data_IF_092640059540
#
_entry.id   IF_092640059540
#
_cell.length_a   1.000
_cell.length_b   1.000
_cell.length_c   1.000
_cell.angle_alpha   90.00
_cell.angle_beta   90.00
_cell.angle_gamma   90.00
#
_symmetry.space_group_name_H-M   'P 1'
#
loop_
_entity.id
_entity.type
_entity.pdbx_description
1 polymer ?
#
# COMPACT_ATOMS: atom_id res chain seq x y z
N UNK A 1 -14.94 10.24 18.91
CA UNK A 1 -13.90 10.27 18.12
C UNK A 1 -12.99 8.78 18.46
N UNK A 2 -12.43 9.10 19.66
CA UNK A 2 -11.09 7.80 20.03
C UNK A 2 -11.97 6.65 19.16
N UNK A 3 -13.38 6.31 19.44
CA UNK A 3 -14.02 4.89 19.38
C UNK A 3 -14.10 4.73 18.14
N UNK A 4 -13.87 5.88 17.06
CA UNK A 4 -14.23 5.69 15.88
C UNK A 4 -12.42 5.74 15.22
N UNK A 5 -11.72 6.25 16.00
CA UNK A 5 -10.73 6.10 15.08
C UNK A 5 -10.08 4.67 15.46
N UNK A 6 -10.41 3.91 16.69
CA UNK A 6 -9.74 2.67 16.77
C UNK A 6 -10.87 1.59 15.91
N UNK A 7 -11.79 1.86 15.89
CA UNK A 7 -12.88 1.06 15.09
C UNK A 7 -12.07 1.12 13.79
N UNK A 8 -11.89 1.90 12.83
CA UNK A 8 -11.17 2.27 11.62
C UNK A 8 -9.74 1.58 11.55
N UNK A 9 -8.92 1.65 12.33
CA UNK A 9 -7.69 1.40 12.05
C UNK A 9 -7.65 -0.21 12.97
N UNK A 10 -8.47 -0.97 13.31
CA UNK A 10 -8.77 -2.30 13.26
C UNK A 10 -9.51 -2.53 11.79
N UNK A 11 -10.17 -2.32 11.86
CA UNK A 11 -10.98 -2.77 10.04
C UNK A 11 -10.21 -2.47 9.40
N UNK A 12 -9.05 -1.34 8.82
CA UNK A 12 -8.15 -1.24 7.82
C UNK A 12 -6.65 -2.34 8.54
N UNK A 13 -6.47 -2.71 9.58
CA UNK A 13 -5.90 -4.07 10.07
C UNK A 13 -6.47 -5.51 9.39
N UNK A 14 -7.51 -6.07 10.00
CA UNK A 14 -8.22 -6.66 9.45
C UNK A 14 -8.27 -6.94 8.01
N UNK A 15 -8.56 -5.99 7.22
CA UNK A 15 -8.38 -5.74 5.56
C UNK A 15 -7.57 -5.91 4.89
N UNK A 16 -6.37 -6.00 5.55
CA UNK A 16 -4.86 -5.68 4.95
C UNK A 16 -4.25 -7.22 5.34
N UNK A 17 -4.36 -7.69 6.39
CA UNK A 17 -4.39 -9.45 6.77
C UNK A 17 -5.40 -10.35 5.70
N UNK A 18 -6.36 -9.66 5.33
CA UNK A 18 -7.46 -10.49 4.32
C UNK A 18 -6.66 -10.81 3.12
N UNK A 19 -6.50 -9.40 2.67
CA UNK A 19 -5.83 -8.98 1.24
C UNK A 19 -4.38 -9.75 1.10
N UNK A 20 -3.77 -9.82 2.35
CA UNK A 20 -2.31 -10.41 2.06
C UNK A 20 -2.60 -12.12 2.40
N UNK A 21 -3.50 -12.39 3.08
CA UNK A 21 -3.95 -14.07 3.14
C UNK A 21 -4.48 -14.35 1.56
N UNK A 22 -5.18 -13.50 0.91
CA UNK A 22 -6.28 -14.31 -0.48
C UNK A 22 -4.36 -14.35 -1.56
N UNK A 23 -3.67 -13.31 -1.34
CA UNK A 23 -2.21 -13.07 -2.33
C UNK A 23 -1.50 -14.44 -1.88
N UNK A 24 -1.35 -14.94 -0.73
CA UNK A 24 -0.96 -16.36 -0.04
C UNK A 24 -1.25 -17.27 -0.82
N UNK A 25 -2.56 -17.53 -0.90
CA UNK A 25 -3.60 -18.34 -0.86
C UNK A 25 -3.53 -18.69 -2.71
N UNK A 26 -3.50 -17.62 -3.32
CA UNK A 26 -3.40 -17.55 -4.73
C UNK A 26 -1.64 -17.89 -5.75
N UNK A 27 -0.86 -17.83 -4.46
CA UNK A 27 0.78 -17.79 -5.01
C UNK A 27 0.72 -19.51 -4.74
N UNK A 28 0.28 -20.19 -3.55
CA UNK A 28 0.14 -21.43 -3.13
C UNK A 28 -0.71 -22.08 -2.56
N UNK A 29 -1.33 -22.95 -4.35
CA UNK A 29 -2.69 -23.90 -4.13
C UNK A 29 -2.67 -24.59 -3.14
N UNK A 30 -2.09 -25.12 -2.39
CA UNK A 30 -2.05 -26.00 -0.91
C UNK A 30 -2.37 -25.43 0.10
N UNK A 31 -2.50 -24.30 0.02
CA UNK A 31 -3.08 -23.21 1.65
C UNK A 31 -4.33 -22.79 1.24
N UNK A 32 -4.97 -22.98 2.16
CA UNK A 32 -6.27 -22.77 2.14
C UNK A 32 -6.42 -21.34 2.36
N UNK A 33 -7.53 -20.74 2.30
CA UNK A 33 -7.86 -19.16 2.36
C UNK A 33 -7.22 -18.86 4.27
N UNK A 34 -8.48 -19.62 4.86
CA UNK A 34 -8.14 -19.31 6.18
C UNK A 34 -6.71 -19.88 7.46
N UNK A 35 -6.06 -21.05 5.95
CA UNK A 35 -4.20 -20.18 6.76
C UNK A 35 -3.46 -19.75 6.29
N UNK A 36 -3.40 -18.67 4.93
CA UNK A 36 -3.16 -17.79 4.29
C UNK A 36 -2.88 -16.31 5.04
N UNK A 37 -4.18 -15.58 5.82
CA UNK A 37 -4.61 -15.06 6.55
C UNK A 37 -3.50 -15.53 7.70
N UNK A 38 -4.10 -16.50 8.58
CA UNK A 38 -3.56 -17.19 10.00
C UNK A 38 -1.52 -17.11 9.26
N UNK A 39 -0.99 -17.47 8.43
CA UNK A 39 0.44 -17.15 8.19
C UNK A 39 1.14 -15.68 8.23
N UNK A 40 -0.01 -14.74 7.40
CA UNK A 40 0.14 -13.19 6.96
C UNK A 40 -0.04 -12.41 8.70
N UNK A 41 -0.93 -13.03 9.11
CA UNK A 41 -1.25 -12.14 10.95
C UNK A 41 -0.04 -12.73 11.60
N UNK A 42 -0.12 -14.22 11.84
CA UNK A 42 1.61 -14.70 12.51
C UNK A 42 2.68 -14.19 12.46
N UNK A 43 3.19 -13.88 11.07
CA UNK A 43 4.30 -13.30 10.77
C UNK A 43 4.57 -11.98 10.88
N UNK A 44 3.57 -11.28 11.08
CA UNK A 44 3.52 -9.66 11.29
C UNK A 44 3.39 -9.43 13.02
N UNK A 45 2.48 -10.62 13.55
CA UNK A 45 3.03 -10.38 15.24
C UNK A 45 4.16 -11.25 15.61
N UNK A 46 5.07 -11.92 15.33
CA UNK A 46 6.18 -12.12 14.97
C UNK A 46 7.03 -11.18 14.99
N UNK A 47 7.29 -11.19 14.26
CA UNK A 47 7.98 -9.47 13.69
C UNK A 47 7.85 -8.32 14.68
N UNK A 48 6.87 -8.03 15.40
CA UNK A 48 6.66 -7.16 16.00
C UNK A 48 7.18 -7.48 17.23
N UNK A 49 6.77 -9.07 17.87
CA UNK A 49 7.29 -9.61 19.05
C UNK A 49 8.74 -9.60 19.17
N UNK A 50 9.65 -10.05 18.15
CA UNK A 50 10.86 -10.27 18.34
C UNK A 50 11.75 -9.44 18.35
N UNK A 51 11.16 -8.17 17.19
CA UNK A 51 11.97 -7.35 17.14
C UNK A 51 11.80 -5.53 18.15
N UNK A 52 12.72 -4.82 18.20
CA UNK A 52 12.66 -3.78 19.13
C UNK A 52 12.67 -2.72 17.77
N UNK A 53 11.93 -1.57 18.41
CA UNK A 53 11.69 -0.50 17.40
C UNK A 53 12.61 0.02 16.28
N UNK A 54 13.72 -0.32 16.49
CA UNK A 54 14.45 0.35 15.51
C UNK A 54 14.78 -0.95 14.66
N UNK A 55 14.40 -2.36 14.66
CA UNK A 55 14.50 -3.60 14.18
C UNK A 55 12.76 -3.86 12.95
N UNK A 56 11.78 -3.11 13.71
CA UNK A 56 10.78 -2.82 12.63
C UNK A 56 10.79 -1.51 11.82
N UNK A 57 11.19 -0.62 11.97
CA UNK A 57 11.44 0.86 11.15
C UNK A 57 12.67 0.36 10.09
N UNK A 58 13.71 -0.66 10.35
CA UNK A 58 14.41 -1.28 9.13
C UNK A 58 14.42 -2.17 8.36
N UNK A 59 13.09 -3.48 8.46
CA UNK A 59 12.13 -4.13 8.03
C UNK A 59 11.13 -3.24 7.29
N UNK A 60 10.71 -2.30 7.36
CA UNK A 60 10.21 -0.96 6.80
C UNK A 60 10.41 -0.88 5.75
N UNK A 61 11.72 -0.13 6.05
CA UNK A 61 12.55 1.08 4.83
C UNK A 61 12.95 -0.25 3.77
N UNK A 62 13.36 -1.58 4.34
CA UNK A 62 13.88 -3.00 3.49
C UNK A 62 12.46 -3.16 2.50
N UNK A 63 11.34 -3.68 3.24
CA UNK A 63 10.22 -3.95 2.18
C UNK A 63 9.56 -2.78 1.20
N UNK A 64 9.80 -1.85 1.93
CA UNK A 64 9.42 -0.06 1.00
C UNK A 64 10.34 -0.10 -0.04
N UNK A 65 11.92 -0.33 0.29
CA UNK A 65 12.96 -0.82 -1.09
C UNK A 65 12.18 -1.92 -1.98
N UNK A 66 12.11 -2.96 -1.96
CA UNK A 66 11.78 -3.91 -2.31
C UNK A 66 10.49 -3.85 -3.29
N UNK A 67 9.27 -2.95 -2.34
CA UNK A 67 8.24 -2.54 -3.49
C UNK A 67 8.24 -1.73 -4.31
N UNK A 68 9.25 -0.90 -4.14
CA UNK A 68 9.63 -0.03 -5.31
C UNK A 68 10.79 -0.89 -6.43
N UNK A 69 11.29 -1.28 -6.49
CA UNK A 69 12.30 -2.03 -7.21
C UNK A 69 11.31 -3.07 -8.24
N UNK A 70 10.49 -3.69 -7.24
CA UNK A 70 9.18 -4.73 -8.16
C UNK A 70 8.39 -3.91 -8.89
N UNK A 71 7.92 -2.79 -8.85
CA UNK A 71 7.10 -1.83 -9.24
C UNK A 71 7.74 -1.18 -10.50
N UNK A 72 9.20 -1.02 -10.32
CA UNK A 72 10.19 -0.58 -11.26
C UNK A 72 10.69 -1.55 -12.69
N UNK A 73 11.12 -3.07 -12.05
CA UNK A 73 10.45 -4.02 -12.78
C UNK A 73 9.82 -4.13 -13.57
N UNK A 74 8.59 -4.42 -12.84
CA UNK A 74 6.93 -4.51 -13.41
C UNK A 74 6.92 -3.32 -14.78
N UNK A 75 7.38 -2.42 -14.34
CA UNK A 75 7.10 -0.83 -15.09
C UNK A 75 8.31 -1.73 -16.62
N UNK A 76 9.47 -2.13 -16.11
CA UNK A 76 10.65 -2.19 -17.44
C UNK A 76 10.02 -3.58 -18.15
N UNK A 77 8.99 -4.24 -17.90
CA UNK A 77 8.62 -5.45 -18.46
C UNK A 77 7.13 -5.22 -19.14
N UNK A 78 6.37 -4.27 -18.76
CA UNK A 78 4.70 -3.87 -19.07
C UNK A 78 5.45 -2.80 -20.16
N UNK A 79 5.93 -1.87 -20.08
CA UNK A 79 6.05 -1.05 -21.41
C UNK A 79 6.30 -1.32 -22.97
N UNK A 80 6.92 -2.41 -23.22
CA UNK A 80 7.26 -2.99 -24.58
C UNK A 80 6.02 -3.30 -24.92
N UNK A 81 4.67 -4.13 -23.99
CA UNK A 81 3.63 -4.46 -24.44
C UNK A 81 2.07 -3.40 -24.40
N UNK A 82 2.61 -1.88 -24.36
CA UNK A 82 1.21 -1.09 -24.35
C UNK A 82 1.19 -0.43 -25.92
N UNK A 83 -0.18 -0.72 -26.23
CA UNK A 83 -0.70 -0.54 -27.35
C UNK A 83 -1.27 0.80 -27.05
N UNK A 84 -0.81 1.45 -27.53
CA UNK A 84 -1.12 3.15 -27.31
C UNK A 84 -2.23 3.51 -27.69
N UNK A 85 -2.91 3.50 -28.52
CA UNK A 85 -4.19 3.44 -28.94
C UNK A 85 -5.20 3.57 -28.13
N UNK A 86 -5.36 2.53 -26.63
CA UNK A 86 -6.46 2.16 -26.30
C UNK A 86 -6.60 3.18 -24.91
N UNK A 87 -5.93 4.41 -25.28
CA UNK A 87 -5.51 6.05 -24.18
C UNK A 87 -6.57 6.56 -23.81
N UNK A 88 -7.41 6.88 -25.55
CA UNK A 88 -8.14 7.53 -25.69
C UNK A 88 -9.75 7.45 -25.19
N UNK A 89 -10.26 6.12 -25.32
CA UNK A 89 -11.30 5.51 -24.48
C UNK A 89 -12.19 5.99 -22.84
N UNK A 90 -12.08 7.33 -23.16
CA UNK A 90 -12.67 7.57 -21.34
C UNK A 90 -14.22 6.81 -21.52
N UNK A 91 -13.70 5.75 -21.01
CA UNK A 91 -15.16 4.94 -20.15
C UNK A 91 -15.45 5.49 -19.22
N UNK A 92 -16.68 6.53 -19.23
CA UNK A 92 -16.96 7.05 -17.93
C UNK A 92 -18.00 6.32 -16.82
N UNK A 93 -18.46 5.15 -17.59
CA UNK A 93 -18.95 4.02 -17.19
C UNK A 93 -18.14 3.00 -15.71
N UNK A 94 -17.07 3.14 -15.96
CA UNK A 94 -16.11 2.57 -14.59
C UNK A 94 -15.95 3.61 -13.74
N UNK A 95 -16.02 4.79 -13.88
CA UNK A 95 -15.83 5.62 -12.67
C UNK A 95 -16.59 5.45 -11.23
N UNK A 96 -17.56 4.59 -10.91
CA UNK A 96 -18.31 4.00 -9.87
C UNK A 96 -17.28 3.09 -9.24
N UNK A 97 -16.77 2.09 -9.98
CA UNK A 97 -15.89 1.38 -9.48
C UNK A 97 -13.87 1.59 -9.18
N UNK A 98 -13.86 2.41 -8.98
CA UNK A 98 -13.13 3.09 -8.33
C UNK A 98 -13.56 3.66 -7.21
N UNK A 99 -13.69 4.15 -6.87
CA UNK A 99 -14.47 4.67 -5.47
C UNK A 99 -14.44 4.28 -4.32
N UNK A 100 -14.02 2.72 -3.96
CA UNK A 100 -13.22 1.96 -2.98
C UNK A 100 -11.68 2.36 -3.15
N UNK A 101 -11.06 2.34 -4.44
CA UNK A 101 -9.79 2.74 -4.71
C UNK A 101 -9.36 4.16 -3.95
N UNK A 102 -10.17 5.37 -4.37
CA UNK A 102 -9.95 6.77 -4.08
C UNK A 102 -10.36 6.61 -2.15
N UNK A 103 -11.27 5.98 -1.36
CA UNK A 103 -11.54 5.62 -0.20
C UNK A 103 -10.02 5.21 0.61
N UNK A 104 -9.74 4.18 -0.14
CA UNK A 104 -8.77 3.41 0.67
C UNK A 104 -7.03 4.93 0.25
N UNK A 105 -7.12 5.47 -0.62
CA UNK A 105 -6.05 6.48 -0.35
C UNK A 105 -6.51 7.68 0.88
N UNK A 106 -7.80 7.73 0.72
CA UNK A 106 -8.18 8.61 2.00
C UNK A 106 -7.44 8.28 3.51
N UNK A 107 -7.30 6.68 3.28
CA UNK A 107 -7.48 6.10 4.59
C UNK A 107 -5.54 6.73 5.14
N UNK A 108 -4.58 6.92 4.42
CA UNK A 108 -3.22 7.08 4.18
C UNK A 108 -3.11 8.84 4.64
N UNK A 109 -4.15 9.41 4.52
CA UNK A 109 -4.24 10.79 5.37
C UNK A 109 -3.85 10.62 6.98
N UNK A 110 -4.41 9.88 7.88
CA UNK A 110 -4.19 9.43 8.70
C UNK A 110 -3.06 9.17 9.46
N UNK A 111 -1.92 8.82 8.38
CA UNK A 111 -0.18 8.72 8.99
C UNK A 111 0.42 10.10 8.78
N UNK A 112 -0.05 10.83 7.98
CA UNK A 112 0.44 12.15 8.60
C UNK A 112 0.74 12.78 10.00
N UNK A 113 -0.66 12.71 11.14
CA UNK A 113 -0.36 12.85 12.58
C UNK A 113 0.72 12.45 12.91
N UNK A 114 0.84 11.39 12.42
CA UNK A 114 1.79 9.63 13.15
C UNK A 114 3.09 10.08 12.67
N UNK A 115 3.72 10.89 11.40
CA UNK A 115 4.57 11.31 10.72
C UNK A 115 5.21 12.24 11.90
N UNK A 116 4.44 13.36 11.68
CA UNK A 116 4.25 14.28 12.65
C UNK A 116 4.89 14.06 13.85
N UNK A 117 4.28 12.91 14.73
CA UNK A 117 5.26 12.57 16.46
C UNK A 117 6.50 12.25 16.06
N UNK A 118 6.37 11.24 14.81
CA UNK A 118 7.86 10.65 14.97
C UNK A 118 9.03 11.82 14.78
N UNK A 119 8.65 12.66 14.03
CA UNK A 119 10.01 14.10 13.67
C UNK A 119 9.92 15.18 14.15
N UNK A 120 9.91 15.19 16.01
CA UNK A 120 10.10 15.76 16.89
C UNK A 120 9.41 17.61 16.46
N UNK A 121 8.63 17.55 16.39
CA UNK A 121 8.03 18.88 15.35
C UNK A 121 8.67 20.08 15.15
N UNK A 122 9.59 19.44 14.20
CA UNK A 122 9.99 20.12 13.35
C UNK A 122 9.08 20.44 11.88
N UNK A 123 8.31 21.50 11.70
CA UNK A 123 7.29 21.64 10.39
C UNK A 123 8.49 22.06 9.36
N UNK A 124 9.07 22.23 9.09
CA UNK A 124 10.15 22.18 7.68
C UNK A 124 10.53 21.16 7.16
N UNK A 125 10.41 20.13 8.13
CA UNK A 125 11.33 18.96 8.32
C UNK A 125 10.20 17.72 7.61
N UNK A 126 8.90 18.40 7.98
CA UNK A 126 7.39 17.82 8.11
C UNK A 126 6.81 17.87 6.62
N UNK A 127 7.09 18.99 6.30
CA UNK A 127 6.48 19.42 5.37
C UNK A 127 7.11 18.63 4.25
N UNK A 128 8.00 18.57 3.95
CA UNK A 128 8.80 18.04 3.16
C UNK A 128 9.07 16.60 3.10
N UNK A 129 8.53 15.81 3.71
CA UNK A 129 8.82 14.39 3.81
C UNK A 129 7.58 14.05 3.49
N UNK A 130 6.30 14.63 3.96
CA UNK A 130 4.76 14.60 3.36
C UNK A 130 4.60 15.02 1.97
N UNK A 131 5.25 15.82 1.23
CA UNK A 131 5.10 16.25 0.37
C UNK A 131 6.16 14.66 -1.26
N UNK A 132 7.42 14.64 -0.50
CA UNK A 132 8.22 13.86 -1.44
C UNK A 132 7.50 12.73 -0.80
N UNK A 133 6.81 11.79 0.46
CA UNK A 133 6.09 10.48 0.46
C UNK A 133 4.62 10.42 0.13
N UNK A 134 4.32 11.65 -0.11
CA UNK A 134 3.06 11.52 -1.28
C UNK A 134 3.03 11.63 -2.66
N UNK A 135 3.67 12.28 -2.72
CA UNK A 135 4.40 12.83 -4.52
C UNK A 135 4.86 11.00 -4.74
N UNK A 136 5.68 10.16 -4.02
CA UNK A 136 5.73 8.55 -4.93
C UNK A 136 4.47 7.86 -5.09
N UNK A 137 4.20 7.72 -4.28
CA UNK A 137 2.74 7.08 -4.55
C UNK A 137 1.76 7.29 -6.26
N UNK A 138 1.84 8.66 -5.89
CA UNK A 138 0.84 9.33 -7.10
C UNK A 138 1.61 9.26 -8.28
N UNK A 139 2.62 8.95 -8.37
CA UNK A 139 3.36 9.03 -9.81
C UNK A 139 3.31 7.23 -9.99
N UNK A 140 3.51 6.47 -8.89
CA UNK A 140 3.24 5.33 -9.34
C UNK A 140 1.93 4.55 -9.98
N UNK A 141 0.80 5.31 -9.30
CA UNK A 141 -0.60 4.68 -9.53
C UNK A 141 -0.74 5.66 -11.03
N UNK A 142 -0.49 6.76 -11.56
CA UNK A 142 0.09 7.44 -13.06
C UNK A 142 0.24 6.77 -13.85
N UNK A 143 1.47 5.69 -13.63
CA UNK A 143 2.29 5.13 -14.19
C UNK A 143 1.54 3.65 -14.72
N UNK A 144 0.81 3.26 -13.45
CA UNK A 144 0.50 1.82 -13.54
C UNK A 144 -1.14 1.98 -14.04
N UNK A 145 -1.82 3.31 -14.44
CA UNK A 145 -3.03 3.73 -15.07
C UNK A 145 -2.54 3.52 -16.03
N UNK A 146 -1.42 4.11 -17.40
CA UNK A 146 -1.22 4.32 -18.15
C UNK A 146 -0.59 3.03 -19.00
N UNK A 147 0.10 2.21 -17.83
CA UNK A 147 -0.24 0.81 -18.51
C UNK A 147 -0.77 -0.16 -18.77
N UNK A 148 -1.58 -0.36 -17.35
CA UNK A 148 -3.43 -1.24 -17.55
C UNK A 148 -4.38 -0.23 -18.58
N UNK A 149 -4.13 0.44 -18.90
CA UNK A 149 -5.04 1.29 -20.04
C UNK A 149 -4.34 1.53 -21.27
N UNK A 150 -3.23 0.92 -21.73
CA UNK A 150 -2.57 0.62 -23.05
C UNK A 150 -2.62 -0.73 -23.15
#
# INVERSE_FOLDING_TARGET
>A
VVASYLLFSNAVLISQIARGGAILSSLVPSVSHTAGVLLVAGTGASLIYCNNSSGIDRTNQMLTAVLVATFCGMLALGMPSAVWDRLLRMDWLAAPGTVPTILQVLTYGNLIPVACTYLNHDVRRIRKAVIIGSSIPTVMVALWTVMATA
#
